data_IF_036248414230
#
_entry.id   IF_036248414230
#
_cell.length_a   1.000
_cell.length_b   1.000
_cell.length_c   1.000
_cell.angle_alpha   90.00
_cell.angle_beta   90.00
_cell.angle_gamma   90.00
#
_symmetry.space_group_name_H-M   'P 1'
#
loop_
_entity.id
_entity.type
_entity.pdbx_description
1 polymer ?
#
# COMPACT_ATOMS: atom_id res chain seq x y z
N UNK A 1 4.72 -7.94 -15.64
CA UNK A 1 5.63 -7.44 -14.24
C UNK A 1 6.77 -7.25 -14.62
N UNK A 2 7.45 -6.48 -14.14
CA UNK A 2 8.59 -5.85 -14.62
C UNK A 2 9.40 -7.04 -13.49
N UNK A 3 10.60 -7.46 -14.34
CA UNK A 3 11.17 -8.16 -13.54
C UNK A 3 12.22 -7.40 -12.57
N UNK A 4 12.49 -7.52 -11.79
CA UNK A 4 13.35 -6.56 -10.56
C UNK A 4 14.78 -7.04 -10.38
N UNK A 5 14.98 -8.43 -11.36
CA UNK A 5 15.98 -9.17 -10.87
C UNK A 5 17.13 -8.88 -11.76
N UNK A 6 16.54 -8.30 -13.67
CA UNK A 6 17.53 -7.23 -14.64
C UNK A 6 17.78 -6.06 -14.25
N UNK A 7 18.70 -6.24 -14.07
CA UNK A 7 19.43 -4.57 -13.46
C UNK A 7 19.42 -3.54 -14.22
N UNK A 8 19.00 -3.74 -15.48
CA UNK A 8 18.39 -2.36 -16.96
C UNK A 8 17.10 -2.31 -16.48
N UNK A 9 16.13 -3.21 -16.30
CA UNK A 9 14.67 -3.41 -15.59
C UNK A 9 14.67 -2.26 -13.97
N UNK A 10 15.43 -2.69 -13.76
CA UNK A 10 15.16 -1.88 -11.88
C UNK A 10 15.46 -0.75 -12.46
N UNK A 11 17.08 -0.23 -13.08
CA UNK A 11 17.44 0.67 -13.20
C UNK A 11 15.89 1.96 -13.79
N UNK A 12 15.71 1.04 -15.05
CA UNK A 12 14.38 1.57 -15.70
C UNK A 12 13.09 1.76 -14.37
N UNK A 13 12.38 0.94 -13.58
CA UNK A 13 11.66 1.45 -13.02
C UNK A 13 11.80 2.10 -11.86
N UNK A 14 13.14 2.44 -11.04
CA UNK A 14 13.45 2.96 -10.41
C UNK A 14 13.08 4.67 -10.79
N UNK A 15 13.86 4.80 -12.20
CA UNK A 15 14.13 6.21 -12.96
C UNK A 15 12.34 6.71 -13.32
N UNK A 16 11.77 5.76 -13.55
CA UNK A 16 9.80 5.87 -13.46
C UNK A 16 9.60 6.41 -12.62
N UNK A 17 10.21 6.07 -11.16
CA UNK A 17 9.69 6.67 -10.00
C UNK A 17 10.09 8.38 -9.50
N UNK A 18 11.64 8.22 -9.88
CA UNK A 18 12.02 9.46 -9.85
C UNK A 18 11.67 10.79 -11.08
N UNK A 19 11.19 10.37 -11.95
CA UNK A 19 10.75 11.69 -13.31
C UNK A 19 9.35 11.43 -13.13
N UNK A 20 8.28 10.52 -12.60
CA UNK A 20 6.98 10.82 -12.70
C UNK A 20 6.63 10.97 -11.12
N UNK A 21 7.08 10.52 -10.43
CA UNK A 21 6.40 10.66 -8.94
C UNK A 21 7.23 11.67 -8.30
N UNK A 22 8.64 11.96 -8.13
CA UNK A 22 9.81 12.69 -7.64
C UNK A 22 9.60 14.00 -7.82
N UNK A 23 10.53 13.91 -8.96
CA UNK A 23 9.68 15.04 -10.07
C UNK A 23 8.87 16.20 -10.34
N UNK A 24 7.59 15.63 -10.32
CA UNK A 24 6.35 15.52 -10.27
C UNK A 24 5.93 16.67 -8.65
N UNK A 25 6.66 16.44 -7.80
CA UNK A 25 6.76 16.69 -6.45
C UNK A 25 5.70 16.07 -5.45
N UNK A 26 5.64 15.15 -5.64
CA UNK A 26 5.00 14.18 -4.69
C UNK A 26 5.73 13.25 -3.69
N UNK A 27 4.83 14.08 -2.63
CA UNK A 27 5.82 13.83 -1.03
C UNK A 27 5.85 12.38 -0.76
N UNK A 28 5.25 11.44 -1.24
CA UNK A 28 4.67 10.07 -0.46
C UNK A 28 3.54 9.04 -1.84
N UNK A 29 3.89 7.71 -1.29
CA UNK A 29 2.94 7.20 -2.21
C UNK A 29 2.63 5.84 -1.41
N UNK A 30 1.75 5.08 -2.04
CA UNK A 30 1.85 3.40 -1.75
C UNK A 30 2.35 2.84 -2.66
N UNK A 31 3.39 2.41 -1.92
CA UNK A 31 3.88 1.39 -3.08
C UNK A 31 3.59 -0.10 -2.71
N UNK A 32 2.44 -0.06 -3.50
CA UNK A 32 1.80 -1.73 -3.26
C UNK A 32 2.49 -2.97 -4.09
N UNK A 33 1.40 -3.97 -3.70
CA UNK A 33 2.37 -5.48 -4.15
C UNK A 33 3.41 -6.05 -3.80
N UNK A 34 4.16 -6.51 -4.56
CA UNK A 34 5.39 -7.48 -3.93
C UNK A 34 4.84 -9.23 -3.10
N UNK A 35 3.94 -9.03 -3.15
CA UNK A 35 3.78 -10.62 -2.79
C UNK A 35 2.91 -11.91 -3.98
N UNK A 36 3.13 -11.47 -5.15
CA UNK A 36 2.53 -11.72 -6.18
C UNK A 36 3.15 -11.99 -7.26
N UNK A 37 4.65 -12.91 -7.19
CA UNK A 37 5.49 -12.97 -8.18
C UNK A 37 5.04 -14.58 -8.21
N UNK A 38 3.99 -14.74 -9.35
CA UNK A 38 4.22 -16.12 -10.16
C UNK A 38 5.53 -17.14 -10.09
N UNK A 39 5.09 -18.18 -9.81
CA UNK A 39 5.50 -19.33 -9.60
C UNK A 39 6.36 -20.15 -10.75
N UNK A 40 5.69 -19.97 -12.02
CA UNK A 40 6.16 -20.49 -13.19
C UNK A 40 7.11 -19.45 -14.05
N UNK A 41 7.72 -18.06 -13.16
CA UNK A 41 8.29 -17.33 -13.71
C UNK A 41 9.35 -17.48 -14.62
N UNK A 42 10.12 -17.07 -15.06
CA UNK A 42 11.80 -16.99 -15.74
C UNK A 42 12.10 -15.41 -15.77
N UNK A 43 13.60 -15.59 -14.60
CA UNK A 43 14.12 -14.15 -14.00
C UNK A 43 15.06 -14.40 -14.83
N UNK A 44 15.38 -13.16 -15.39
CA UNK A 44 16.74 -12.84 -15.43
C UNK A 44 17.90 -12.94 -14.98
N UNK A 45 18.20 -13.20 -13.33
CA UNK A 45 19.15 -13.90 -12.26
C UNK A 45 19.20 -15.45 -12.55
N UNK A 46 18.08 -15.84 -13.71
CA UNK A 46 18.28 -17.71 -13.38
C UNK A 46 17.80 -17.69 -12.28
N UNK A 47 17.10 -17.65 -11.51
CA UNK A 47 17.14 -17.88 -10.33
C UNK A 47 15.49 -18.45 -10.32
N UNK A 48 15.18 -19.65 -9.45
CA UNK A 48 13.80 -20.48 -9.81
C UNK A 48 12.94 -19.45 -8.80
N UNK A 49 11.78 -18.67 -9.61
CA UNK A 49 10.74 -18.30 -9.30
C UNK A 49 10.27 -18.54 -7.64
N UNK A 50 10.14 -19.52 -7.61
CA UNK A 50 10.01 -20.04 -6.36
C UNK A 50 10.32 -19.55 -5.15
N UNK A 51 11.99 -19.77 -6.00
CA UNK A 51 12.56 -18.76 -4.20
C UNK A 51 12.68 -17.45 -4.72
N UNK A 52 12.56 -16.41 -5.61
CA UNK A 52 12.69 -15.36 -5.60
C UNK A 52 11.20 -14.62 -5.04
N UNK A 53 9.84 -15.34 -5.28
CA UNK A 53 8.33 -15.22 -5.08
C UNK A 53 8.90 -14.42 -3.45
N UNK A 54 9.11 -14.99 -2.77
CA UNK A 54 9.41 -14.43 -1.28
C UNK A 54 10.51 -13.41 -1.05
N UNK A 55 11.61 -13.03 -1.78
CA UNK A 55 12.28 -11.83 -1.83
C UNK A 55 11.79 -10.94 -2.76
N UNK A 56 10.97 -10.98 -2.92
CA UNK A 56 10.52 -9.98 -4.18
C UNK A 56 9.92 -8.53 -3.28
N UNK A 57 8.97 -8.60 -2.81
CA UNK A 57 8.69 -7.48 -1.49
C UNK A 57 10.12 -6.60 -1.36
N UNK A 58 11.12 -6.92 -0.75
CA UNK A 58 12.04 -6.60 0.10
C UNK A 58 12.92 -5.91 -1.45
N UNK A 59 12.91 -6.90 -3.04
CA UNK A 59 13.56 -6.08 -3.41
C UNK A 59 12.60 -5.18 -4.32
N UNK A 60 11.30 -4.71 -3.94
CA UNK A 60 10.62 -3.64 -5.16
C UNK A 60 10.64 -2.77 -3.33
N UNK A 61 10.99 -2.83 -2.45
CA UNK A 61 11.13 -1.55 -1.04
C UNK A 61 12.48 -1.24 -2.05
N UNK A 62 13.29 -1.88 -1.97
CA UNK A 62 14.90 -1.87 -2.56
C UNK A 62 14.56 -0.65 -3.55
N UNK A 63 14.11 -0.77 -4.17
CA UNK A 63 14.04 0.11 -6.01
C UNK A 63 12.91 1.52 -5.17
N UNK A 64 12.20 1.68 -4.58
CA UNK A 64 11.67 2.82 -4.06
C UNK A 64 12.47 3.40 -3.02
N UNK A 65 13.36 3.01 -1.96
CA UNK A 65 14.59 3.21 -1.26
C UNK A 65 15.52 3.89 -2.26
N UNK A 66 15.80 3.47 -3.10
CA UNK A 66 17.25 3.63 -3.86
C UNK A 66 16.79 4.96 -4.50
N UNK A 67 15.38 4.67 -5.50
CA UNK A 67 15.01 5.97 -6.08
C UNK A 67 14.79 7.58 -5.22
N UNK A 68 14.57 7.28 -3.66
CA UNK A 68 14.85 8.22 -3.04
C UNK A 68 16.02 8.41 -2.38
N UNK A 69 17.27 7.97 -2.06
CA UNK A 69 18.29 7.72 -2.29
C UNK A 69 19.21 8.97 -2.83
N UNK A 70 19.22 8.53 -3.81
CA UNK A 70 19.82 8.71 -5.82
C UNK A 70 19.31 10.54 -5.58
N UNK A 71 18.04 10.45 -5.25
CA UNK A 71 17.36 12.10 -5.12
C UNK A 71 17.57 12.86 -3.85
N UNK A 72 18.07 12.14 -3.11
CA UNK A 72 18.75 13.18 -1.81
C UNK A 72 17.15 13.29 -0.73
N UNK A 73 16.33 12.64 -1.00
CA UNK A 73 14.70 12.48 -0.74
C UNK A 73 14.38 11.91 0.85
N UNK A 74 15.40 11.07 1.15
CA UNK A 74 15.30 10.24 2.24
C UNK A 74 15.00 11.20 3.84
N UNK A 75 14.02 10.80 4.34
CA UNK A 75 13.58 11.57 5.49
C UNK A 75 12.31 12.94 4.87
N UNK A 76 12.48 12.74 3.63
CA UNK A 76 11.48 14.23 3.06
C UNK A 76 10.19 13.61 2.36
N UNK A 77 10.31 12.54 1.65
CA UNK A 77 9.21 11.90 0.96
C UNK A 77 8.90 10.23 1.86
N UNK A 78 8.02 9.98 1.74
CA UNK A 78 7.76 8.76 2.57
C UNK A 78 6.53 7.55 1.71
N UNK A 79 7.24 6.40 1.66
CA UNK A 79 5.95 5.73 0.83
C UNK A 79 5.80 4.52 2.24
N UNK A 80 4.93 3.65 1.44
CA UNK A 80 4.08 2.91 2.00
C UNK A 80 4.52 1.45 1.70
N UNK A 81 3.93 0.13 1.95
CA UNK A 81 4.25 -1.45 1.49
C UNK A 81 3.43 -2.16 2.58
N UNK A 82 2.48 -3.16 2.13
CA UNK A 82 2.10 -3.75 2.62
C UNK A 82 3.11 -5.44 2.55
N UNK A 83 3.21 -5.29 1.22
CA UNK A 83 4.58 -6.82 1.69
C UNK A 83 6.17 -6.37 1.52
N UNK A 84 6.43 -7.73 2.90
CA UNK A 84 7.61 -7.31 3.27
C UNK A 84 8.42 -9.19 3.30
N UNK A 85 9.93 -8.65 3.62
CA UNK A 85 10.69 -10.08 3.54
C UNK A 85 11.97 -9.27 4.02
N UNK A 86 12.79 -10.07 4.51
CA UNK A 86 14.26 -9.99 5.27
C UNK A 86 14.86 -8.45 4.21
N UNK A 87 14.82 -7.63 4.75
CA UNK A 87 15.60 -6.59 4.29
C UNK A 87 14.38 -5.45 4.20
N UNK A 88 13.63 -5.56 4.33
CA UNK A 88 12.21 -4.31 4.15
C UNK A 88 12.82 -3.58 5.60
N UNK A 89 12.93 -3.79 6.50
CA UNK A 89 13.74 -3.10 7.76
C UNK A 89 14.18 -2.25 7.51
N UNK A 90 14.88 -2.06 5.94
CA UNK A 90 16.27 -1.03 5.82
C UNK A 90 15.05 -0.01 4.91
N UNK A 91 15.02 -0.97 3.78
CA UNK A 91 14.18 -0.75 2.54
C UNK A 91 12.92 0.12 2.59
N UNK A 92 12.06 -0.42 3.12
CA UNK A 92 10.31 0.29 3.35
C UNK A 92 10.53 1.51 4.61
N UNK A 93 10.03 2.58 3.88
CA UNK A 93 9.98 3.65 4.88
C UNK A 93 8.94 3.72 5.95
N UNK A 94 7.78 2.75 5.56
CA UNK A 94 6.73 2.63 6.60
C UNK A 94 6.10 1.43 5.93
N UNK A 95 5.36 0.66 7.13
CA UNK A 95 4.40 -0.05 6.59
C UNK A 95 2.95 -0.34 7.34
N UNK A 96 2.16 -0.45 6.18
CA UNK A 96 0.55 -0.56 6.11
C UNK A 96 0.16 -1.92 6.59
N UNK A 97 -0.58 -2.26 7.09
CA UNK A 97 -1.31 -3.63 7.71
C UNK A 97 -2.19 -4.24 6.42
N UNK A 98 -2.37 -3.70 5.49
CA UNK A 98 -2.84 -4.51 3.89
C UNK A 98 -4.58 -4.09 4.16
N UNK A 99 -5.23 -5.18 3.61
CA UNK A 99 -6.48 -5.17 3.29
C UNK A 99 -7.75 -5.52 4.17
N UNK A 100 -7.71 -4.78 5.45
CA UNK A 100 -8.83 -5.19 6.71
C UNK A 100 -10.08 -5.20 5.79
N UNK A 101 -11.07 -6.23 6.41
CA UNK A 101 -12.43 -5.94 6.16
C UNK A 101 -13.14 -4.84 7.15
N UNK A 102 -14.37 -4.44 6.06
CA UNK A 102 -14.75 -3.21 6.85
C UNK A 102 -16.00 -3.90 7.76
N UNK A 103 -15.29 -4.78 8.82
CA UNK A 103 -15.86 -5.14 9.84
C UNK A 103 -15.17 -5.30 11.54
N UNK A 104 -15.76 -6.23 12.10
CA UNK A 104 -15.59 -5.72 13.65
C UNK A 104 -14.96 -7.45 14.03
N UNK A 105 -14.50 -8.19 13.18
CA UNK A 105 -14.09 -9.86 13.03
C UNK A 105 -12.77 -9.66 13.45
N UNK A 106 -12.21 -10.70 14.51
CA UNK A 106 -11.25 -10.63 15.20
C UNK A 106 -9.68 -11.20 13.84
N UNK A 107 -10.06 -11.82 13.04
CA UNK A 107 -9.09 -12.02 12.16
C UNK A 107 -8.76 -11.09 11.08
N UNK A 108 -9.43 -10.36 10.59
CA UNK A 108 -9.01 -9.56 9.42
C UNK A 108 -10.04 -8.23 9.73
N UNK A 109 -10.86 -7.76 10.66
CA UNK A 109 -11.40 -6.26 10.97
C UNK A 109 -10.28 -5.47 11.98
N UNK A 110 -10.73 -4.57 12.49
CA UNK A 110 -9.66 -3.56 13.48
C UNK A 110 -8.73 -4.22 14.25
N UNK A 111 -9.22 -5.07 14.67
CA UNK A 111 -8.51 -6.07 16.13
C UNK A 111 -7.21 -6.40 15.51
N UNK A 112 -7.00 -7.44 14.44
CA UNK A 112 -6.13 -7.71 13.79
C UNK A 112 -5.26 -6.84 13.49
N UNK A 113 -4.95 -5.69 13.15
CA UNK A 113 -4.17 -5.07 13.14
C UNK A 113 -2.84 -4.27 14.13
N UNK A 114 -3.61 -4.64 15.26
CA UNK A 114 -2.80 -4.88 16.41
C UNK A 114 -1.57 -6.27 16.87
N UNK A 115 -1.85 -7.39 16.19
CA UNK A 115 -0.95 -8.84 16.57
C UNK A 115 -0.40 -8.14 14.90
N UNK A 116 -0.82 -7.62 14.04
CA UNK A 116 0.43 -7.31 12.99
C UNK A 116 1.43 -6.44 12.95
N UNK A 117 0.89 -5.17 13.61
CA UNK A 117 2.22 -4.00 14.76
C UNK A 117 3.34 -4.76 15.22
N UNK A 118 2.49 -6.06 16.33
CA UNK A 118 3.57 -6.27 17.44
C UNK A 118 4.44 -7.35 16.89
N UNK A 119 3.70 -8.18 15.76
CA UNK A 119 4.56 -8.96 15.33
C UNK A 119 6.17 -8.86 14.21
N UNK A 120 5.04 -7.20 13.30
CA UNK A 120 6.74 -6.78 12.64
C UNK A 120 7.15 -5.97 13.67
N UNK A 121 7.25 -5.18 14.53
CA UNK A 121 8.41 -4.72 16.02
C UNK A 121 9.27 -5.71 16.09
N UNK A 122 8.46 -6.81 16.39
CA UNK A 122 9.62 -7.99 17.08
C UNK A 122 9.99 -8.41 16.06
N UNK A 123 9.80 -8.76 14.41
CA UNK A 123 10.89 -8.96 13.69
C UNK A 123 11.53 -7.40 12.98
N UNK A 124 11.65 -6.36 13.91
CA UNK A 124 12.99 -5.29 13.14
C UNK A 124 11.97 -4.23 12.96
N UNK A 125 10.94 -4.38 12.60
CA UNK A 125 9.77 -3.16 11.54
C UNK A 125 8.86 -2.20 12.65
N UNK A 126 9.17 -1.28 12.93
CA UNK A 126 9.40 -0.62 14.16
C UNK A 126 7.77 0.62 13.71
N UNK A 127 7.70 1.13 12.15
CA UNK A 127 6.60 1.84 12.12
C UNK A 127 5.65 1.08 10.95
N UNK A 128 4.87 1.82 11.42
CA UNK A 128 3.45 0.84 11.04
C UNK A 128 1.70 1.96 11.20
N UNK A 129 1.38 1.38 10.40
CA UNK A 129 -0.27 1.96 10.42
C UNK A 129 -1.50 1.22 9.40
N UNK A 130 -2.67 1.39 9.46
CA UNK A 130 -3.38 0.92 8.93
C UNK A 130 -4.60 1.64 8.20
N UNK A 131 -5.39 1.60 7.17
CA UNK A 131 -6.58 2.17 6.66
C UNK A 131 -7.23 2.85 8.24
N UNK A 132 -7.61 3.61 7.81
CA UNK A 132 -8.86 4.60 9.18
C UNK A 132 -10.72 3.93 8.25
N UNK A 133 -10.72 3.11 9.17
CA UNK A 133 -11.88 1.93 8.61
C UNK A 133 -11.88 0.90 7.69
N UNK A 134 -10.62 0.54 7.35
CA UNK A 134 -10.52 -1.00 6.58
C UNK A 134 -10.51 -0.50 5.45
N UNK A 135 -10.59 -1.31 4.57
CA UNK A 135 -10.78 -1.15 3.06
C UNK A 135 -11.13 -2.33 2.43
N UNK A 136 -11.78 -3.51 2.69
CA UNK A 136 -12.29 -4.81 1.68
C UNK A 136 -13.33 -4.82 2.13
N UNK A 137 -14.83 -4.58 1.06
CA UNK A 137 -15.70 -4.02 1.10
C UNK A 137 -16.40 -5.15 0.38
N UNK A 138 -16.83 -6.35 0.90
CA UNK A 138 -16.95 -7.79 -0.47
C UNK A 138 -18.37 -7.93 0.31
N UNK A 139 -18.71 -8.84 -0.16
CA UNK A 139 -20.30 -9.07 -0.20
C UNK A 139 -21.50 -8.13 0.66
N UNK A 140 -21.79 -8.23 1.59
CA UNK A 140 -22.75 -7.56 2.39
C UNK A 140 -22.24 -6.55 3.32
N UNK A 141 -20.41 -6.53 3.62
CA UNK A 141 -19.99 -5.73 4.85
C UNK A 141 -20.42 -4.08 3.93
N UNK A 142 -20.08 -3.14 4.90
CA UNK A 142 -20.18 -2.19 4.54
C UNK A 142 -19.84 -1.19 6.02
N UNK A 143 -18.86 -0.62 5.60
CA UNK A 143 -17.66 0.55 6.90
C UNK A 143 -19.14 1.46 7.42
N UNK A 144 -19.34 1.29 8.57
CA UNK A 144 -20.49 1.98 9.30
C UNK A 144 -19.66 3.18 9.83
N UNK A 145 -20.76 4.40 10.44
CA UNK A 145 -20.05 5.21 10.94
C UNK A 145 -19.05 5.11 12.29
N UNK A 146 -19.76 3.72 12.86
CA UNK A 146 -18.68 3.72 14.38
C UNK A 146 -17.71 2.88 13.88
N UNK A 147 -17.70 2.27 12.96
CA UNK A 147 -16.09 1.66 12.96
C UNK A 147 -14.88 2.53 12.25
N UNK A 148 -15.47 3.40 11.48
CA UNK A 148 -14.96 4.24 10.85
C UNK A 148 -14.19 5.60 12.09
N UNK A 149 -15.22 5.94 12.92
CA UNK A 149 -14.40 6.39 14.22
C UNK A 149 -13.82 6.12 15.15
N UNK A 150 -14.30 4.90 15.50
CA UNK A 150 -13.04 3.57 16.56
C UNK A 150 -11.98 3.41 15.95
N UNK A 151 -11.84 3.19 14.45
CA UNK A 151 -10.44 3.39 13.71
C UNK A 151 -9.48 4.26 13.69
N UNK A 152 -10.25 5.82 13.75
CA UNK A 152 -9.96 6.90 13.93
C UNK A 152 -9.72 7.26 15.11
N UNK A 153 -9.99 6.74 16.49
CA UNK A 153 -9.82 6.77 17.64
C UNK A 153 -7.77 5.97 18.17
N UNK A 154 -7.93 4.76 17.02
CA UNK A 154 -7.14 3.94 17.37
C UNK A 154 -5.94 4.71 16.34
N UNK A 155 -6.47 5.09 15.34
CA UNK A 155 -5.16 5.16 14.73
C UNK A 155 -4.87 6.85 14.91
N UNK A 156 -5.22 7.28 15.59
CA UNK A 156 -4.53 8.75 16.28
C UNK A 156 -3.10 8.39 17.33
N UNK A 157 -3.18 7.21 18.12
CA UNK A 157 -2.47 6.51 18.87
C UNK A 157 -1.37 5.49 17.96
N UNK A 158 -1.37 6.01 16.49
CA UNK A 158 -0.27 5.44 15.61
C UNK A 158 0.83 6.31 14.93
N UNK A 159 1.93 6.26 14.63
CA UNK A 159 3.03 7.17 13.39
C UNK A 159 2.38 7.70 12.53
N UNK A 160 1.03 7.33 12.06
CA UNK A 160 0.82 8.17 10.82
C UNK A 160 -1.06 7.94 10.41
N UNK A 161 -2.09 9.08 10.59
CA UNK A 161 -3.18 8.74 10.32
C UNK A 161 -3.55 8.87 8.57
N UNK A 162 -3.75 7.75 7.86
CA UNK A 162 -4.28 7.89 6.61
C UNK A 162 -6.10 6.61 6.43
N UNK A 163 -6.47 7.95 5.84
CA UNK A 163 -7.88 6.95 5.51
C UNK A 163 -7.97 6.48 4.17
N UNK A 164 -8.88 5.48 3.95
CA UNK A 164 -8.92 4.97 2.35
C UNK A 164 -10.31 4.97 2.01
N UNK A 165 -10.62 5.08 1.05
CA UNK A 165 -11.91 4.93 0.23
C UNK A 165 -12.84 3.77 0.44
N UNK A 166 -11.89 2.51 0.10
CA UNK A 166 -12.34 1.14 0.04
C UNK A 166 -12.07 0.79 -1.54
N UNK A 167 -12.34 -0.84 -1.83
CA UNK A 167 -12.51 -1.03 -3.00
C UNK A 167 -14.32 -0.95 -3.98
N UNK A 168 -15.15 -0.52 -2.78
CA UNK A 168 -16.18 0.13 -3.46
C UNK A 168 -16.84 1.29 -2.75
N UNK A 169 -15.98 1.95 -2.31
CA UNK A 169 -16.69 3.86 -2.24
C UNK A 169 -17.80 3.97 -2.28
N UNK A 170 -18.98 3.45 -3.65
CA UNK A 170 -20.27 4.24 -3.51
C UNK A 170 -20.87 3.71 -2.04
N UNK A 171 -20.57 2.47 -2.10
CA UNK A 171 -21.16 1.49 -0.56
C UNK A 171 -21.09 2.80 0.80
N UNK A 172 -20.22 2.81 0.53
CA UNK A 172 -19.38 3.56 2.06
C UNK A 172 -19.92 5.19 2.17
N UNK A 173 -20.42 5.45 1.30
CA UNK A 173 -20.50 7.02 1.07
C UNK A 173 -22.44 7.08 1.50
N UNK A 174 -22.80 6.08 1.21
CA UNK A 174 -24.24 6.33 0.99
C UNK A 174 -24.57 6.65 -0.34
N UNK A 175 -23.90 7.49 -1.19
CA UNK A 175 -24.46 7.83 -2.53
C UNK A 175 -25.45 7.53 -3.40
N UNK A 176 -26.60 7.04 -3.17
CA UNK A 176 -27.67 6.25 -3.99
C UNK A 176 -27.30 7.66 -5.39
N UNK A 177 -26.57 7.11 -6.70
CA UNK A 177 -27.04 7.46 -7.82
C UNK A 177 -27.36 9.08 -7.99
N UNK A 178 -26.18 10.08 -7.89
CA UNK A 178 -26.61 11.11 -8.65
C UNK A 178 -25.98 10.88 -9.84
N UNK A 179 -27.81 10.56 -10.72
CA UNK A 179 -28.18 10.69 -12.00
C UNK A 179 -26.95 11.97 -12.52
N UNK A 180 -26.18 12.02 -13.33
CA UNK A 180 -26.18 13.19 -14.42
C UNK A 180 -26.78 13.58 -14.85
N UNK A 181 -27.50 14.59 -14.17
CA UNK A 181 -28.52 15.77 -14.81
C UNK A 181 -27.90 16.28 -16.70
N UNK A 182 -28.26 15.43 -17.78
CA UNK A 182 -27.51 16.57 -18.74
C UNK A 182 -27.46 18.24 -18.98
N UNK A 183 -26.18 18.38 -19.45
CA UNK A 183 -26.32 19.87 -19.13
C UNK A 183 -27.73 20.58 -20.21
N UNK A 184 -27.90 21.32 -20.11
CA UNK A 184 -28.89 21.98 -21.13
C UNK A 184 -28.35 22.65 -22.55
N UNK A 185 -28.57 22.16 -23.02
CA UNK A 185 -27.82 22.10 -24.94
C UNK A 185 -28.78 23.88 -25.19
N UNK A 186 -27.56 25.28 -25.21
CA UNK A 186 -28.12 25.98 -25.85
C UNK A 186 -28.29 26.28 -27.44
N UNK A 187 -29.51 26.76 -27.39
CA UNK A 187 -29.88 27.27 -28.61
C UNK A 187 -28.79 28.03 -29.65
N UNK A 188 -29.12 27.70 -30.93
CA UNK A 188 -28.26 27.86 -31.98
C UNK A 188 -28.40 29.40 -32.49
#
# INVERSE_FOLDING_TARGET
MVDLTNPEAYDWFKDVIKKNMIALGCSGWMADFGEYLPTDTYLHNGVSAEIMHNAWPALWAKCNYDALQETGKLGEILFFMRAGYTGSQKYSTMMWAGDQNVDWSLDDGLASVVPAALSLAMTGHGLHHSDIGGYTTLFDMKRSKELLLRWCDFSAFTPMMRTHEGNRSRRITGSSTATRKPLPTLPA
#
